data_IF_568707518601
#
_entry.id   IF_568707518601
#
_cell.length_a   1.000
_cell.length_b   1.000
_cell.length_c   1.000
_cell.angle_alpha   90.00
_cell.angle_beta   90.00
_cell.angle_gamma   90.00
#
_symmetry.space_group_name_H-M   'P 1'
#
loop_
_entity.id
_entity.type
_entity.pdbx_description
1 polymer ?
#
# COMPACT_ATOMS: atom_id res chain seq x y z
N UNK A 1 -41.48 13.21 -10.38
CA UNK A 1 -40.75 13.38 -9.05
C UNK A 1 -40.14 11.63 -9.54
N UNK A 2 -41.08 10.76 -9.50
CA UNK A 2 -40.36 9.59 -9.35
C UNK A 2 -39.43 8.70 -11.02
N UNK A 3 -39.88 9.41 -12.02
CA UNK A 3 -39.07 9.10 -13.08
C UNK A 3 -37.35 10.19 -13.11
N UNK A 4 -37.63 11.07 -12.69
CA UNK A 4 -36.23 11.56 -12.61
C UNK A 4 -35.48 10.96 -11.76
N UNK A 5 -36.03 9.99 -10.41
CA UNK A 5 -35.36 9.28 -9.65
C UNK A 5 -34.55 8.28 -10.15
N UNK A 6 -35.90 7.25 -10.65
CA UNK A 6 -35.03 5.87 -11.37
C UNK A 6 -34.23 6.42 -12.69
N UNK A 7 -34.48 7.38 -13.63
CA UNK A 7 -33.13 7.76 -14.39
C UNK A 7 -31.82 7.68 -14.17
N UNK A 8 -31.58 8.60 -12.57
CA UNK A 8 -30.46 9.04 -11.91
C UNK A 8 -30.06 7.89 -11.40
N UNK A 9 -30.98 6.76 -10.67
CA UNK A 9 -30.09 5.89 -9.97
C UNK A 9 -29.68 4.79 -11.74
N UNK A 10 -30.56 4.93 -12.44
CA UNK A 10 -29.65 4.05 -13.71
C UNK A 10 -28.44 4.40 -14.34
N UNK A 11 -28.03 5.94 -14.32
CA UNK A 11 -26.95 6.44 -14.61
C UNK A 11 -25.53 6.08 -13.84
N UNK A 12 -25.82 6.25 -12.62
CA UNK A 12 -25.54 5.73 -11.45
C UNK A 12 -24.77 4.20 -11.64
N UNK A 13 -25.86 3.33 -11.50
CA UNK A 13 -25.33 2.29 -11.86
C UNK A 13 -24.23 1.96 -13.03
N UNK A 14 -24.88 2.70 -14.18
CA UNK A 14 -24.02 2.49 -15.21
C UNK A 14 -22.95 2.96 -15.53
N UNK A 15 -22.49 3.87 -14.75
CA UNK A 15 -21.57 5.13 -14.22
C UNK A 15 -20.33 4.00 -13.77
N UNK A 16 -20.86 3.25 -12.48
CA UNK A 16 -20.07 2.30 -11.76
C UNK A 16 -19.60 1.32 -12.44
N UNK A 17 -20.67 0.53 -13.47
CA UNK A 17 -20.07 -0.49 -14.45
C UNK A 17 -19.03 0.22 -15.58
N UNK A 18 -19.16 1.13 -15.89
CA UNK A 18 -18.18 1.65 -17.00
C UNK A 18 -16.90 1.81 -16.43
N UNK A 19 -17.07 2.50 -14.98
CA UNK A 19 -15.72 2.81 -14.47
C UNK A 19 -14.92 1.73 -13.78
N UNK A 20 -15.71 0.43 -13.81
CA UNK A 20 -15.36 -0.48 -12.63
C UNK A 20 -13.88 -0.91 -13.63
N UNK A 21 -12.87 -1.16 -12.68
CA UNK A 21 -11.94 -1.76 -13.05
C UNK A 21 -11.15 -2.68 -14.24
N UNK A 22 -11.60 -2.56 -14.96
CA UNK A 22 -11.04 -4.05 -15.86
C UNK A 22 -9.85 -4.92 -16.00
N UNK A 23 -9.39 -5.97 -15.84
CA UNK A 23 -8.09 -6.65 -15.86
C UNK A 23 -6.97 -6.08 -16.87
N UNK A 24 -8.08 -5.75 -17.95
CA UNK A 24 -7.32 -4.99 -19.23
C UNK A 24 -6.36 -3.94 -19.23
N UNK A 25 -7.11 -3.09 -18.28
CA UNK A 25 -6.47 -1.36 -18.11
C UNK A 25 -5.72 -1.81 -16.81
N UNK A 26 -5.59 -2.31 -15.87
CA UNK A 26 -4.55 -2.42 -15.14
C UNK A 26 -3.27 -3.04 -15.50
N UNK A 27 -3.84 -3.83 -16.69
CA UNK A 27 -2.30 -4.48 -17.31
C UNK A 27 -1.59 -3.68 -18.09
N UNK A 28 -2.01 -2.55 -18.57
CA UNK A 28 -1.66 -1.47 -19.27
C UNK A 28 -0.67 -0.32 -18.41
N UNK A 29 -1.56 -0.62 -17.14
CA UNK A 29 -0.52 0.56 -16.57
C UNK A 29 0.65 0.07 -15.63
N UNK A 30 0.16 -0.87 -15.35
CA UNK A 30 1.35 -1.81 -15.28
C UNK A 30 2.34 -1.82 -16.22
N UNK A 31 2.30 -2.15 -17.43
CA UNK A 31 3.09 -2.32 -18.68
C UNK A 31 3.97 -0.90 -18.89
N UNK A 32 3.16 0.07 -19.42
CA UNK A 32 3.68 1.89 -18.93
C UNK A 32 4.30 1.89 -17.65
N UNK A 33 4.13 1.76 -16.18
CA UNK A 33 4.91 1.78 -15.25
C UNK A 33 6.38 1.19 -15.69
N UNK A 34 6.40 0.15 -15.92
CA UNK A 34 7.48 -0.87 -16.72
C UNK A 34 8.47 0.00 -17.40
N UNK A 35 7.58 0.21 -18.29
CA UNK A 35 8.31 1.29 -19.53
C UNK A 35 9.28 2.40 -19.41
N UNK A 36 8.56 3.19 -18.20
CA UNK A 36 9.15 4.57 -17.81
C UNK A 36 9.88 3.87 -16.64
N UNK A 37 10.46 2.78 -15.70
CA UNK A 37 11.51 2.33 -15.21
C UNK A 37 10.42 2.14 -13.64
N UNK A 38 9.54 2.35 -13.43
CA UNK A 38 9.06 2.05 -12.37
C UNK A 38 8.01 0.65 -12.09
N UNK A 39 9.56 -0.01 -11.61
CA UNK A 39 9.20 -1.24 -11.70
C UNK A 39 9.47 -2.18 -10.29
N UNK A 40 8.42 -1.95 -9.72
CA UNK A 40 8.14 -2.66 -8.24
C UNK A 40 7.19 -3.79 -8.45
N UNK A 41 8.09 -4.67 -7.91
CA UNK A 41 7.30 -6.32 -7.65
C UNK A 41 6.13 -5.90 -6.19
N UNK A 42 4.60 -5.68 -6.73
CA UNK A 42 4.59 -5.59 -5.50
C UNK A 42 3.40 -7.49 -4.76
N UNK A 43 3.93 -7.81 -3.26
CA UNK A 43 4.02 -9.32 -2.92
C UNK A 43 3.13 -8.85 -1.31
N UNK A 44 2.22 -9.97 -0.93
CA UNK A 44 2.00 -9.99 -0.16
C UNK A 44 2.72 -10.49 1.12
N UNK A 45 2.41 -9.60 2.31
CA UNK A 45 3.52 -9.92 3.82
C UNK A 45 2.50 -9.77 4.98
N UNK A 46 2.62 -10.59 5.74
CA UNK A 46 2.08 -10.61 7.44
C UNK A 46 3.34 -10.26 8.16
N UNK A 47 2.76 -9.04 8.78
CA UNK A 47 3.25 -8.14 9.94
C UNK A 47 3.90 -9.07 11.02
N UNK A 48 4.82 -9.13 11.23
CA UNK A 48 5.38 -9.97 12.09
C UNK A 48 6.03 -9.15 13.99
N UNK A 49 6.78 -7.90 13.49
CA UNK A 49 6.44 -7.31 14.46
C UNK A 49 6.13 -5.81 14.16
N UNK A 50 6.01 -4.69 15.22
CA UNK A 50 5.40 -3.92 15.17
C UNK A 50 5.88 -2.89 16.55
N UNK A 51 7.13 -1.60 16.07
CA UNK A 51 7.24 -1.28 17.26
C UNK A 51 7.74 0.65 17.13
N UNK A 52 7.37 1.48 18.22
CA UNK A 52 7.78 2.60 18.20
C UNK A 52 8.60 2.90 18.81
N UNK A 53 9.94 3.74 18.88
CA UNK A 53 11.36 3.99 19.33
C UNK A 53 12.16 5.19 18.54
N UNK A 54 13.04 5.58 19.23
CA UNK A 54 13.60 6.33 18.57
C UNK A 54 14.25 6.01 17.23
N UNK A 55 14.08 7.33 16.21
CA UNK A 55 15.17 7.10 14.94
C UNK A 55 16.20 7.12 14.83
N UNK A 56 16.98 6.22 14.34
CA UNK A 56 17.72 5.55 14.70
C UNK A 56 19.20 6.76 13.82
N UNK A 57 18.81 7.67 13.03
CA UNK A 57 19.73 8.94 12.60
C UNK A 57 19.08 10.10 12.91
N UNK A 58 18.29 10.04 14.59
CA UNK A 58 18.19 11.30 14.88
C UNK A 58 19.63 11.74 15.75
N UNK A 59 19.77 12.92 15.32
CA UNK A 59 21.38 13.27 15.79
C UNK A 59 21.22 14.68 16.80
N UNK A 60 20.24 14.93 16.47
CA UNK A 60 20.12 15.89 17.47
C UNK A 60 18.92 15.89 18.95
N UNK A 61 18.96 16.72 19.65
CA UNK A 61 18.37 16.52 20.94
C UNK A 61 16.46 16.42 21.30
N UNK A 62 16.61 16.82 19.87
CA UNK A 62 14.79 16.43 19.37
C UNK A 62 14.16 14.76 18.85
N UNK A 63 13.81 14.26 20.37
CA UNK A 63 12.92 13.17 20.47
C UNK A 63 12.35 12.48 19.05
N UNK A 64 13.00 12.49 17.85
CA UNK A 64 11.55 11.98 16.45
C UNK A 64 11.82 10.25 16.85
N UNK A 65 10.06 10.30 16.90
CA UNK A 65 9.96 8.53 17.03
C UNK A 65 9.64 8.39 15.80
N UNK A 66 10.35 6.90 15.78
CA UNK A 66 10.21 6.31 14.10
C UNK A 66 9.23 4.77 14.62
N UNK A 67 8.41 4.52 13.63
CA UNK A 67 7.63 3.29 13.62
C UNK A 67 8.88 2.51 13.01
N UNK A 68 9.01 0.74 13.58
CA UNK A 68 9.45 -0.34 12.94
C UNK A 68 8.93 -1.50 12.89
N UNK A 69 9.02 -1.73 11.77
CA UNK A 69 7.96 -2.81 10.94
C UNK A 69 8.55 -3.78 10.73
N UNK A 70 8.56 -5.02 11.23
CA UNK A 70 8.67 -5.90 10.29
C UNK A 70 8.24 -7.59 10.02
N UNK A 71 7.86 -7.60 9.00
CA UNK A 71 7.38 -8.64 7.97
C UNK A 71 7.82 -10.13 7.86
N UNK A 72 7.00 -11.12 7.66
CA UNK A 72 7.21 -12.00 7.10
C UNK A 72 6.54 -11.97 5.36
N UNK A 73 7.53 -12.29 4.20
CA UNK A 73 6.98 -12.49 3.13
C UNK A 73 6.52 -13.56 2.96
N UNK A 74 5.20 -13.51 2.45
CA UNK A 74 4.10 -14.89 1.87
C UNK A 74 4.45 -15.05 0.68
N UNK A 75 4.57 -14.39 -0.25
CA UNK A 75 4.92 -14.45 -2.18
C UNK A 75 6.07 -14.23 -2.24
N UNK A 76 6.87 -14.18 -3.17
CA UNK A 76 7.89 -13.88 -4.28
C UNK A 76 8.84 -15.12 -3.76
N UNK A 77 10.41 -14.64 -4.15
CA UNK A 77 11.31 -15.40 -4.34
C UNK A 77 12.19 -15.64 -2.83
N UNK A 78 11.66 -14.76 -1.89
CA UNK A 78 12.22 -14.65 -0.49
C UNK A 78 11.03 -14.91 0.33
N UNK A 79 10.09 -15.97 -0.30
CA UNK A 79 8.41 -16.04 0.87
C UNK A 79 9.41 -16.96 1.94
N UNK A 80 8.73 -16.51 2.87
CA UNK A 80 8.90 -17.08 4.16
C UNK A 80 9.94 -16.55 5.17
N UNK A 81 11.00 -14.91 4.19
CA UNK A 81 12.03 -14.40 5.11
C UNK A 81 11.30 -13.53 5.98
N UNK A 82 11.95 -12.68 7.06
CA UNK A 82 11.97 -11.87 7.86
C UNK A 82 12.56 -10.51 7.09
N UNK A 83 11.50 -9.44 6.87
CA UNK A 83 12.11 -8.49 6.42
C UNK A 83 12.13 -7.12 7.23
N UNK A 84 13.08 -6.74 7.68
CA UNK A 84 12.59 -4.83 8.23
C UNK A 84 12.35 -4.21 7.43
N UNK A 85 11.02 -3.15 7.47
CA UNK A 85 10.83 -2.05 6.13
C UNK A 85 11.73 -0.79 6.67
N UNK A 86 11.62 0.18 5.78
CA UNK A 86 12.09 1.35 6.49
C UNK A 86 12.15 2.01 7.71
N UNK A 87 12.79 2.60 8.72
CA UNK A 87 11.59 3.40 9.73
C UNK A 87 11.02 4.44 9.17
N UNK A 88 9.80 4.52 9.41
CA UNK A 88 8.98 5.51 9.33
C UNK A 88 8.43 6.68 10.59
N UNK A 89 9.64 7.93 10.17
CA UNK A 89 8.91 8.97 10.67
C UNK A 89 7.50 9.36 11.38
N UNK A 90 7.42 8.96 12.54
CA UNK A 90 5.79 9.36 12.79
C UNK A 90 4.92 10.90 12.30
N UNK A 91 6.36 12.10 13.13
CA UNK A 91 5.56 13.01 12.99
C UNK A 91 6.07 13.68 11.35
N UNK A 92 7.24 13.01 10.24
CA UNK A 92 7.18 13.68 8.64
C UNK A 92 5.65 12.80 7.84
N UNK A 93 6.11 11.37 8.67
CA UNK A 93 4.60 10.83 7.83
C UNK A 93 3.34 10.42 8.49
N UNK A 94 2.64 11.60 8.77
CA UNK A 94 1.32 10.60 9.52
C UNK A 94 0.41 9.90 8.64
N UNK A 95 0.92 9.59 7.71
CA UNK A 95 -0.01 8.79 6.35
C UNK A 95 0.32 7.14 6.95
N UNK A 96 1.58 7.10 7.54
CA UNK A 96 2.20 5.26 7.66
C UNK A 96 1.15 4.57 8.71
N UNK A 97 0.46 3.65 8.38
CA UNK A 97 -0.75 3.45 9.73
C UNK A 97 0.06 2.72 10.71
N UNK A 98 -0.73 2.47 12.06
CA UNK A 98 -0.17 1.63 13.03
C UNK A 98 -0.65 0.14 12.43
N UNK A 99 0.00 -0.72 12.17
CA UNK A 99 0.50 -1.82 11.78
C UNK A 99 -0.03 -2.64 13.05
N UNK A 100 -0.24 -3.95 12.78
CA UNK A 100 -0.81 -5.02 14.11
C UNK A 100 -0.04 -6.17 13.77
N UNK A 101 0.46 -6.70 14.62
CA UNK A 101 1.32 -7.99 14.75
C UNK A 101 0.06 -8.90 14.24
N UNK A 102 0.54 -9.98 12.91
CA UNK A 102 -0.99 -10.82 12.22
C UNK A 102 -1.51 -10.09 10.88
N UNK A 103 -1.40 -8.55 10.85
CA UNK A 103 -1.77 -8.31 9.86
C UNK A 103 -1.42 -8.49 8.71
N UNK A 104 -2.17 -8.60 7.23
CA UNK A 104 -1.61 -8.79 6.35
C UNK A 104 -1.48 -7.50 5.53
N UNK A 105 -0.79 -7.11 4.32
CA UNK A 105 -0.33 -5.97 3.94
C UNK A 105 0.50 -5.91 2.61
N UNK A 106 0.68 -5.01 1.83
CA UNK A 106 1.74 -5.26 0.48
C UNK A 106 2.72 -4.63 0.81
N UNK A 107 3.73 -5.19 0.07
CA UNK A 107 5.01 -4.59 0.25
C UNK A 107 5.57 -4.21 -1.07
N UNK A 108 6.05 -3.36 -1.37
CA UNK A 108 6.79 -3.46 -2.57
C UNK A 108 8.56 -3.57 -2.66
N UNK A 109 8.64 -4.39 -4.07
CA UNK A 109 10.46 -4.66 -3.82
C UNK A 109 10.90 -4.28 -4.94
N UNK A 110 11.76 -3.49 -5.06
CA UNK A 110 12.55 -2.79 -5.96
C UNK A 110 13.54 -3.65 -6.32
N UNK A 111 13.76 -4.28 -7.78
CA UNK A 111 14.39 -5.26 -8.07
C UNK A 111 15.83 -4.70 -8.40
N UNK A 112 16.42 -3.33 -8.46
CA UNK A 112 17.24 -2.61 -8.93
C UNK A 112 17.98 -2.40 -6.93
N UNK A 113 17.58 -2.51 -6.56
CA UNK A 113 17.94 -1.86 -4.92
C UNK A 113 17.95 -3.00 -4.09
N UNK A 114 17.09 -4.06 -4.21
CA UNK A 114 16.62 -5.50 -3.64
C UNK A 114 16.03 -4.89 -2.33
N UNK A 115 15.19 -3.56 -2.20
CA UNK A 115 15.00 -3.09 -0.82
C UNK A 115 13.26 -3.14 -1.31
N UNK A 116 12.61 -3.17 0.13
CA UNK A 116 10.93 -3.34 0.45
C UNK A 116 10.50 -1.88 1.02
N UNK A 117 9.40 -1.77 0.95
CA UNK A 117 8.81 -0.99 1.05
C UNK A 117 7.26 -1.06 1.02
N UNK A 118 6.90 -0.46 2.14
CA UNK A 118 4.64 -0.35 2.50
C UNK A 118 4.41 0.34 1.17
N UNK A 119 3.84 -0.70 0.41
CA UNK A 119 2.33 -0.07 -0.58
C UNK A 119 1.06 -0.61 -0.31
N UNK A 120 0.60 -0.90 0.58
CA UNK A 120 -0.96 -0.95 0.95
C UNK A 120 -1.65 0.13 1.16
N UNK A 121 -1.03 1.09 0.90
CA UNK A 121 -2.48 2.64 0.74
C UNK A 121 -3.52 2.62 0.28
N UNK A 122 -3.68 1.74 -0.67
CA UNK A 122 -5.17 1.48 -1.55
C UNK A 122 -5.88 0.24 -1.46
N UNK A 123 -5.80 -0.41 -0.45
CA UNK A 123 -6.13 -1.39 0.04
C UNK A 123 -7.59 -0.38 0.70
N UNK A 124 -7.34 0.72 1.59
CA UNK A 124 -8.01 1.48 2.31
C UNK A 124 -9.43 2.55 1.70
N UNK A 125 -9.26 2.57 0.27
CA UNK A 125 -9.81 3.43 -0.58
C UNK A 125 -11.20 2.48 -1.53
N UNK A 126 -11.04 1.48 -1.63
CA UNK A 126 -12.47 0.84 -2.43
C UNK A 126 -13.48 1.45 -2.13
N UNK A 127 -14.15 2.87 -2.14
CA UNK A 127 -15.45 2.46 -2.20
C UNK A 127 -16.38 2.72 -0.50
N UNK A 128 -16.01 2.92 0.57
CA UNK A 128 -16.97 2.70 1.66
C UNK A 128 -17.63 4.32 1.59
N UNK A 129 -17.39 4.95 0.60
CA UNK A 129 -17.99 6.81 0.74
C UNK A 129 -18.65 6.85 -0.58
N UNK A 130 -19.48 5.72 -1.32
CA UNK A 130 -20.19 5.49 -2.50
C UNK A 130 -21.27 4.89 -2.18
#
# INVERSE_FOLDING_TARGET
>A
MVAALVSAGALTVFGLIALWPSQERSNEVRTNAQEIGLTFELLEATVYQSSEADCGYSLSGELELCRNVTVVLDEGTESGSLVALPEANIAFDPSFPKLSVGESIIVALDPLTGSYHYEDRERLNALWWL
#
